data_IF_645075567627
#
_entry.id   IF_645075567627
#
_cell.length_a   1.000
_cell.length_b   1.000
_cell.length_c   1.000
_cell.angle_alpha   90.00
_cell.angle_beta   90.00
_cell.angle_gamma   90.00
#
_symmetry.space_group_name_H-M   'P 1'
#
loop_
_entity.id
_entity.type
_entity.pdbx_description
1 polymer ?
#
# COMPACT_ATOMS: atom_id res chain seq x y z
N UNK A 1 -8.25 13.11 30.29
CA UNK A 1 -7.24 12.45 29.81
C UNK A 1 -7.32 12.34 28.11
N UNK A 2 -8.47 12.30 27.17
CA UNK A 2 -7.86 12.34 26.18
C UNK A 2 -7.28 13.50 25.57
N UNK A 3 -6.94 15.02 26.20
CA UNK A 3 -6.00 15.67 25.88
C UNK A 3 -4.27 15.40 26.80
N UNK A 4 -4.76 14.81 27.69
CA UNK A 4 -3.32 14.34 28.03
C UNK A 4 -2.21 13.44 27.50
N UNK A 5 -0.89 14.71 27.14
CA UNK A 5 -0.33 13.78 26.08
C UNK A 5 0.75 12.78 26.99
N UNK A 6 0.79 12.55 28.02
CA UNK A 6 1.71 11.48 28.55
C UNK A 6 0.71 10.47 28.34
N UNK A 7 -0.61 10.07 29.35
CA UNK A 7 -1.29 9.21 28.93
C UNK A 7 -1.57 8.74 28.00
N UNK A 8 -2.29 9.41 26.46
CA UNK A 8 -2.05 9.22 25.91
C UNK A 8 -0.78 8.40 24.78
N UNK A 9 0.62 9.13 25.01
CA UNK A 9 1.84 8.55 24.66
C UNK A 9 1.71 7.29 25.39
N UNK A 10 1.42 6.57 26.11
CA UNK A 10 1.53 5.63 26.73
C UNK A 10 0.41 4.41 26.02
N UNK A 11 -0.91 5.10 26.35
CA UNK A 11 -1.84 4.16 25.78
C UNK A 11 -1.68 3.49 24.20
N UNK A 12 -1.07 4.87 23.36
CA UNK A 12 -0.38 4.33 21.82
C UNK A 12 0.91 3.40 21.79
N UNK A 13 1.91 3.48 22.96
CA UNK A 13 2.50 2.59 22.86
C UNK A 13 2.31 1.19 22.89
N UNK A 14 1.36 1.04 23.68
CA UNK A 14 0.35 -0.35 23.94
C UNK A 14 -0.52 -0.82 22.68
N UNK A 15 -1.09 0.24 22.62
CA UNK A 15 -1.58 -0.10 21.15
C UNK A 15 -1.88 1.18 20.34
N UNK A 16 -1.41 0.96 19.18
CA UNK A 16 -1.34 2.44 18.33
C UNK A 16 -2.71 2.81 17.83
N UNK A 17 -3.93 2.02 17.67
CA UNK A 17 -5.33 2.52 17.89
C UNK A 17 -6.03 3.46 18.47
N UNK A 18 -5.22 3.04 19.75
CA UNK A 18 -6.08 4.20 21.03
C UNK A 18 -5.70 5.90 20.51
N UNK A 19 -5.11 6.09 19.49
CA UNK A 19 -5.14 7.34 18.95
C UNK A 19 -6.09 7.51 18.57
N UNK A 20 -7.42 6.84 18.25
CA UNK A 20 -8.71 7.23 17.57
C UNK A 20 -9.88 8.01 18.99
N UNK A 21 -8.89 7.50 20.26
CA UNK A 21 -9.31 8.47 21.72
C UNK A 21 -8.50 9.44 22.03
N UNK A 22 -7.81 10.04 21.44
CA UNK A 22 -6.89 10.97 21.65
C UNK A 22 -7.44 12.29 21.00
N UNK A 23 -7.38 13.24 21.84
CA UNK A 23 -8.21 14.74 21.06
C UNK A 23 -7.94 15.10 19.89
N UNK A 24 -8.18 16.61 19.41
CA UNK A 24 -8.14 16.39 18.11
C UNK A 24 -6.22 17.40 17.90
N UNK A 25 -6.06 17.88 19.35
CA UNK A 25 -4.77 18.53 19.11
C UNK A 25 -3.66 17.29 19.03
N UNK A 26 -3.98 16.50 19.74
CA UNK A 26 -3.19 15.11 19.84
C UNK A 26 -3.29 14.52 18.48
N UNK A 27 -4.34 14.29 17.82
CA UNK A 27 -4.06 13.32 16.46
C UNK A 27 -3.65 14.38 15.82
N UNK A 28 -3.26 15.65 15.86
CA UNK A 28 -2.63 16.46 14.94
C UNK A 28 -0.71 17.12 15.81
N UNK A 29 -0.95 16.16 16.79
CA UNK A 29 0.58 16.03 17.17
C UNK A 29 1.46 15.20 16.52
N UNK A 30 2.07 15.53 15.58
CA UNK A 30 3.35 14.63 14.96
C UNK A 30 3.93 13.55 16.13
N UNK A 31 4.42 13.78 16.85
CA UNK A 31 5.23 12.91 17.55
C UNK A 31 4.03 11.51 18.17
N UNK A 32 2.67 11.89 18.58
CA UNK A 32 1.91 11.25 18.92
C UNK A 32 1.70 10.22 17.60
N UNK A 33 1.09 10.62 17.29
CA UNK A 33 0.96 9.93 15.94
C UNK A 33 2.04 9.05 15.45
N UNK A 34 3.37 9.82 14.85
CA UNK A 34 4.58 8.75 15.26
C UNK A 34 4.40 7.61 15.85
N UNK A 35 4.48 7.73 16.95
CA UNK A 35 4.46 7.16 17.94
C UNK A 35 3.50 5.75 17.80
N UNK A 36 2.10 6.34 17.63
CA UNK A 36 0.79 5.21 16.97
C UNK A 36 0.98 4.63 15.92
N UNK A 37 1.96 5.00 14.56
CA UNK A 37 1.77 3.94 13.18
C UNK A 37 3.07 3.23 13.52
N UNK A 38 4.28 3.58 14.33
CA UNK A 38 5.06 2.49 14.97
C UNK A 38 4.53 1.35 16.17
N UNK A 39 4.00 1.59 16.20
CA UNK A 39 3.03 0.64 16.56
C UNK A 39 2.21 -0.32 16.07
N UNK A 40 1.79 0.75 14.80
CA UNK A 40 0.40 0.22 14.03
C UNK A 40 0.31 0.85 12.96
N UNK A 41 0.50 0.91 11.92
CA UNK A 41 0.85 1.98 10.82
C UNK A 41 -0.90 2.12 10.50
N UNK A 42 -1.91 1.46 10.52
CA UNK A 42 -3.87 1.49 10.47
C UNK A 42 -3.72 2.92 11.34
N UNK A 43 -2.73 2.93 12.64
CA UNK A 43 -3.48 4.19 13.51
C UNK A 43 -3.62 5.47 12.80
N UNK A 44 -2.85 5.73 11.72
CA UNK A 44 -2.89 7.28 10.82
C UNK A 44 -4.31 7.72 10.46
N UNK A 45 -5.25 6.36 9.82
CA UNK A 45 -6.33 6.84 9.67
C UNK A 45 -7.09 8.03 10.54
N UNK A 46 -6.77 7.62 11.96
CA UNK A 46 -6.79 8.76 13.43
C UNK A 46 -6.18 10.22 12.89
N UNK A 47 -5.51 9.79 12.33
CA UNK A 47 -4.56 11.52 12.43
C UNK A 47 -5.36 12.23 12.01
N UNK A 48 -5.11 13.50 12.11
CA UNK A 48 -5.00 14.59 11.60
C UNK A 48 -4.80 14.73 9.91
N UNK A 49 -5.78 15.55 9.32
CA UNK A 49 -5.79 15.24 7.88
C UNK A 49 -4.57 16.17 7.30
N UNK A 50 -3.41 16.68 8.07
CA UNK A 50 -2.42 17.48 7.75
C UNK A 50 -1.36 16.48 7.72
N UNK A 51 -1.07 15.42 8.57
CA UNK A 51 -0.47 14.51 8.84
C UNK A 51 -0.40 12.89 7.96
N UNK A 52 -1.90 12.72 7.37
CA UNK A 52 -2.08 11.98 6.25
C UNK A 52 -1.56 12.53 5.38
N UNK A 53 -1.63 13.83 5.10
CA UNK A 53 -0.64 14.49 4.05
C UNK A 53 1.09 14.55 4.00
N UNK A 54 1.88 14.15 5.48
CA UNK A 54 2.78 14.61 5.64
C UNK A 54 3.29 12.91 5.35
N UNK A 55 4.78 13.14 4.19
CA UNK A 55 5.64 11.86 3.52
C UNK A 55 6.13 11.02 5.03
N UNK A 56 6.82 11.58 6.07
CA UNK A 56 7.50 10.94 6.59
C UNK A 56 6.70 10.37 7.62
N UNK A 57 5.29 10.80 8.00
CA UNK A 57 4.25 9.95 8.75
C UNK A 57 3.97 8.97 7.85
N UNK A 58 3.29 9.13 6.55
CA UNK A 58 2.93 8.09 5.82
C UNK A 58 4.36 7.12 5.54
N UNK A 59 5.20 7.48 5.37
CA UNK A 59 6.27 6.79 5.17
C UNK A 59 6.31 5.57 6.11
N UNK A 60 6.32 6.02 7.32
CA UNK A 60 6.68 5.61 8.74
C UNK A 60 5.40 4.15 8.95
N UNK A 61 3.87 4.79 8.67
CA UNK A 61 2.88 3.60 8.91
C UNK A 61 2.80 2.90 7.62
N UNK A 62 3.67 3.23 6.55
CA UNK A 62 3.47 1.79 5.31
C UNK A 62 4.31 1.38 5.45
N UNK A 63 5.55 1.31 6.21
CA UNK A 63 6.99 0.60 6.51
C UNK A 63 6.58 -0.41 7.50
N UNK A 64 5.27 -0.10 8.71
CA UNK A 64 4.61 -1.07 9.43
C UNK A 64 3.56 -1.48 8.76
N UNK A 65 2.51 -1.24 8.07
CA UNK A 65 1.63 -1.54 7.80
C UNK A 65 1.23 -1.23 6.34
N UNK A 66 1.73 -1.63 5.10
CA UNK A 66 1.51 -1.62 3.25
C UNK A 66 -0.20 -1.31 3.38
N UNK A 67 -0.89 -1.47 3.90
CA UNK A 67 -2.10 -1.25 3.66
C UNK A 67 -2.39 0.58 4.17
N UNK A 68 -1.68 0.87 5.05
CA UNK A 68 -1.10 1.91 5.66
C UNK A 68 -1.96 3.19 4.35
N UNK A 69 -1.21 2.90 3.43
CA UNK A 69 -1.26 3.83 2.09
C UNK A 69 -3.07 3.89 1.05
N UNK A 70 -3.68 3.13 1.75
CA UNK A 70 -5.41 3.32 1.64
C UNK A 70 -5.74 5.05 2.63
N UNK A 71 -5.33 5.26 3.66
CA UNK A 71 -5.42 6.38 4.25
C UNK A 71 -4.60 7.58 4.29
N UNK A 72 -3.25 7.54 3.28
CA UNK A 72 -2.48 8.79 2.66
C UNK A 72 -3.43 9.67 1.98
N UNK A 73 -3.13 10.81 2.38
CA UNK A 73 -3.83 11.92 0.77
C UNK A 73 -3.79 11.40 -0.61
N UNK A 74 -4.17 11.92 -1.05
CA UNK A 74 -4.40 12.02 -2.53
C UNK A 74 -3.09 11.93 -3.56
N UNK A 75 -2.45 12.67 -2.83
CA UNK A 75 -0.70 13.06 -3.56
C UNK A 75 0.06 12.01 -3.31
N UNK A 76 -0.12 11.43 -1.72
CA UNK A 76 0.68 10.52 -1.77
C UNK A 76 0.06 9.54 -1.87
N UNK A 77 -0.63 8.71 -2.28
CA UNK A 77 -1.18 7.85 -3.15
C UNK A 77 -0.58 7.82 -4.61
N UNK A 78 -0.31 8.56 -5.23
CA UNK A 78 0.20 9.62 -6.44
C UNK A 78 2.23 9.30 -6.36
N UNK A 79 2.16 9.36 -5.14
CA UNK A 79 3.94 9.49 -4.80
C UNK A 79 4.39 8.42 -4.96
N UNK A 80 5.25 7.68 -5.74
CA UNK A 80 6.15 7.00 -6.52
C UNK A 80 6.78 6.46 -5.26
N UNK A 81 7.73 6.73 -4.47
CA UNK A 81 8.60 6.48 -3.11
C UNK A 81 7.87 5.91 -1.90
N UNK A 82 6.67 6.55 -1.79
CA UNK A 82 5.93 5.95 -0.96
C UNK A 82 4.67 4.58 -1.27
N UNK A 83 4.44 4.99 -2.23
CA UNK A 83 3.48 3.58 -2.79
C UNK A 83 4.91 2.10 -3.04
N UNK A 84 6.06 2.51 -3.68
CA UNK A 84 6.34 1.36 -3.36
C UNK A 84 7.24 1.15 -2.21
N UNK A 85 7.35 2.03 -1.14
CA UNK A 85 7.37 1.31 -0.04
C UNK A 85 6.46 0.74 0.61
N UNK A 86 5.52 0.98 0.73
CA UNK A 86 3.77 0.26 1.03
C UNK A 86 3.86 -1.48 0.19
N UNK A 87 4.36 -0.83 -1.12
CA UNK A 87 4.30 -2.44 -2.10
C UNK A 87 5.39 -3.41 -1.61
N UNK A 88 6.36 -3.08 -1.24
CA UNK A 88 7.57 -3.93 -0.87
C UNK A 88 7.23 -4.30 0.68
N UNK A 89 6.63 -3.52 1.25
CA UNK A 89 5.75 -4.44 2.42
C UNK A 89 4.78 -5.42 2.19
N UNK A 90 3.73 -4.88 1.32
CA UNK A 90 2.28 -5.88 1.05
C UNK A 90 2.05 -5.31 -0.16
N UNK A 91 2.17 -6.51 -1.20
CA UNK A 91 2.43 -6.10 -2.87
C UNK A 91 0.89 -5.74 -3.21
N UNK A 92 -0.30 -6.01 -2.39
CA UNK A 92 -1.31 -5.56 -2.56
C UNK A 92 -2.06 -3.91 -2.24
N UNK A 93 -0.73 -3.42 -2.06
CA UNK A 93 -0.71 -2.23 -1.90
C UNK A 93 -0.94 -1.11 -2.97
N UNK A 94 -0.69 -2.01 -3.99
CA UNK A 94 -1.05 -1.63 -5.55
C UNK A 94 -2.28 -0.63 -5.23
N UNK A 95 -3.29 -1.44 -4.61
CA UNK A 95 -4.92 -1.13 -4.72
C UNK A 95 -5.45 0.11 -4.40
N UNK A 96 -4.49 0.65 -3.23
CA UNK A 96 -4.27 1.91 -2.90
C UNK A 96 -3.69 2.92 -3.57
N UNK A 97 -3.02 2.61 -4.51
CA UNK A 97 -1.92 3.73 -5.48
C UNK A 97 -2.83 4.37 -6.32
N UNK A 98 -2.79 5.61 -6.61
CA UNK A 98 -3.04 6.52 -8.16
C UNK A 98 -2.72 5.74 -9.31
N UNK A 99 -4.27 6.17 -10.14
CA UNK A 99 -4.28 5.67 -11.29
C UNK A 99 -3.31 5.42 -11.98
N UNK A 100 -2.79 6.91 -12.37
CA UNK A 100 -1.36 6.88 -13.09
C UNK A 100 -0.32 5.40 -12.53
N UNK A 101 0.22 5.48 -11.41
CA UNK A 101 1.18 4.31 -10.53
C UNK A 101 0.55 3.41 -11.32
N UNK A 102 -0.99 3.06 -11.05
CA UNK A 102 -0.90 1.20 -11.04
C UNK A 102 -1.31 1.08 -13.02
N UNK A 103 -0.80 2.47 -14.04
CA UNK A 103 -0.65 2.43 -14.65
C UNK A 103 0.80 2.27 -15.51
N UNK A 104 1.76 2.60 -14.53
CA UNK A 104 3.20 2.46 -14.16
C UNK A 104 3.52 0.71 -13.98
N UNK A 105 4.35 0.57 -15.36
CA UNK A 105 4.76 -0.52 -15.55
C UNK A 105 5.63 -0.82 -14.71
N UNK A 106 6.69 -0.55 -13.84
CA UNK A 106 7.74 -0.60 -13.06
C UNK A 106 7.10 -0.73 -11.87
N UNK A 107 6.04 0.29 -11.83
CA UNK A 107 5.35 -0.14 -10.22
C UNK A 107 4.48 -1.20 -10.25
N UNK A 108 4.07 -1.58 -11.33
CA UNK A 108 3.19 -2.66 -10.96
C UNK A 108 3.95 -4.11 -10.86
N UNK A 109 5.33 -4.09 -11.80
CA UNK A 109 6.05 -5.32 -11.70
C UNK A 109 6.54 -5.34 -10.36
N UNK A 110 7.30 -4.34 -9.83
CA UNK A 110 7.70 -4.63 -7.92
C UNK A 110 6.08 -5.18 -7.64
N UNK A 111 4.95 -4.69 -7.49
CA UNK A 111 3.56 -5.12 -6.84
C UNK A 111 3.61 -6.61 -7.00
N UNK A 112 3.63 -7.19 -8.71
CA UNK A 112 3.08 -8.73 -9.10
C UNK A 112 4.54 -9.37 -8.48
N UNK A 113 5.94 -8.93 -8.48
CA UNK A 113 6.94 -9.65 -8.02
C UNK A 113 7.12 -9.46 -6.26
N UNK A 114 6.09 -9.18 -5.50
CA UNK A 114 5.40 -9.34 -4.90
C UNK A 114 4.59 -10.44 -3.92
N UNK A 115 3.70 -10.14 -5.06
CA UNK A 115 2.34 -10.86 -4.96
C UNK A 115 1.50 -10.56 -6.21
N UNK A 116 1.45 -11.92 -7.12
CA UNK A 116 1.23 -12.47 -8.38
C UNK A 116 -0.09 -11.62 -9.04
N UNK A 117 -1.03 -11.66 -7.70
CA UNK A 117 -2.01 -11.58 -7.57
C UNK A 117 -2.69 -10.03 -7.27
N UNK A 118 -1.76 -9.15 -7.28
CA UNK A 118 -1.56 -7.58 -7.20
C UNK A 118 -1.96 -6.95 -8.48
N UNK A 119 -1.51 -8.09 -9.77
CA UNK A 119 -2.20 -7.88 -11.54
C UNK A 119 -3.19 -7.50 -11.26
N UNK A 120 -4.39 -7.92 -10.46
CA UNK A 120 -5.77 -7.49 -10.78
C UNK A 120 -5.96 -5.77 -10.19
N UNK A 121 -4.98 -4.63 -9.78
CA UNK A 121 -5.19 -3.50 -9.54
C UNK A 121 -4.56 -2.38 -10.66
N UNK A 122 -3.84 -4.00 -11.63
CA UNK A 122 -2.93 -2.45 -12.89
C UNK A 122 -4.02 -2.27 -13.87
N UNK A 123 -3.97 -1.28 -14.05
CA UNK A 123 -4.58 -0.67 -15.53
C UNK A 123 -4.74 -2.06 -16.75
N UNK A 124 -5.77 -1.83 -16.98
CA UNK A 124 -6.14 -3.08 -18.16
C UNK A 124 -5.03 -2.77 -19.45
N UNK A 125 -4.67 -1.64 -19.89
CA UNK A 125 -3.45 -2.21 -20.47
C UNK A 125 -2.33 -3.02 -20.29
N UNK A 126 -2.01 -2.83 -18.79
CA UNK A 126 -0.91 -3.77 -18.21
C UNK A 126 -1.06 -5.34 -17.73
N UNK A 127 -2.48 -5.24 -17.89
CA UNK A 127 -3.45 -6.95 -17.75
C UNK A 127 -3.12 -7.48 -19.17
N UNK A 128 -2.84 -7.24 -20.39
CA UNK A 128 -2.45 -7.18 -21.41
C UNK A 128 -0.79 -7.31 -21.98
N UNK A 129 -0.46 -6.73 -20.81
CA UNK A 129 1.58 -6.45 -20.73
C UNK A 129 2.45 -7.85 -20.36
N UNK A 130 2.45 -8.43 -21.81
CA UNK A 130 3.19 -9.92 -21.34
C UNK A 130 4.53 -9.91 -20.54
N UNK A 131 4.73 -8.86 -20.60
CA UNK A 131 6.29 -9.02 -19.64
C UNK A 131 5.44 -8.86 -17.98
N UNK A 132 4.57 -8.07 -17.81
CA UNK A 132 3.68 -8.23 -16.37
C UNK A 132 3.51 -9.38 -16.33
N UNK A 133 2.63 -9.66 -17.00
CA UNK A 133 1.43 -10.93 -16.95
C UNK A 133 2.60 -12.31 -16.90
N UNK A 134 3.49 -12.54 -17.32
CA UNK A 134 4.26 -13.60 -17.31
C UNK A 134 5.14 -13.37 -15.88
N UNK A 135 5.78 -12.53 -15.08
CA UNK A 135 5.94 -12.22 -13.99
C UNK A 135 5.27 -11.98 -12.97
N UNK A 136 4.14 -12.05 -13.20
CA UNK A 136 2.62 -12.21 -11.60
C UNK A 136 2.76 -13.20 -12.01
N UNK A 137 2.21 -14.32 -13.16
CA UNK A 137 2.31 -15.97 -13.43
C UNK A 137 3.35 -16.98 -12.51
N UNK A 138 4.57 -16.13 -13.04
CA UNK A 138 5.75 -16.81 -12.21
C UNK A 138 5.71 -16.71 -10.60
N UNK A 139 5.36 -15.66 -10.21
CA UNK A 139 5.09 -15.45 -8.60
C UNK A 139 3.86 -16.19 -8.01
N UNK A 140 2.85 -16.17 -8.66
CA UNK A 140 1.37 -17.08 -8.46
C UNK A 140 0.82 -17.50 -9.80
N UNK A 141 0.99 -18.53 -10.43
CA UNK A 141 0.27 -18.90 -11.66
C UNK A 141 -1.79 -18.68 -11.19
N UNK A 142 -2.51 -18.55 -10.36
CA UNK A 142 -3.48 -18.20 -10.24
C UNK A 142 -3.83 -16.78 -10.85
N UNK A 143 -2.58 -15.25 -10.29
CA UNK A 143 -2.62 -14.28 -11.17
C UNK A 143 -3.15 -14.38 -12.98
N UNK A 144 -2.88 -15.59 -13.24
CA UNK A 144 -3.46 -15.26 -14.29
C UNK A 144 -5.04 -15.15 -15.01
N UNK A 145 -5.84 -15.65 -13.75
CA UNK A 145 -7.08 -14.74 -13.79
C UNK A 145 -7.29 -13.56 -14.24
N UNK A 146 -6.65 -12.59 -13.29
CA UNK A 146 -6.48 -11.32 -14.05
C UNK A 146 -6.19 -10.46 -14.64
N UNK A 147 -5.43 -11.46 -15.87
CA UNK A 147 -4.87 -11.15 -17.18
C UNK A 147 -5.83 -10.71 -17.98
N UNK A 148 -5.71 -9.74 -19.38
CA UNK A 148 -6.66 -9.92 -20.35
C UNK A 148 -7.29 -11.56 -21.13
N UNK A 149 -7.77 -11.56 -21.75
CA UNK A 149 -8.27 -12.65 -22.09
C UNK A 149 -7.28 -13.36 -23.11
N UNK A 150 -7.31 -12.36 -24.10
CA UNK A 150 -6.30 -12.45 -24.94
C UNK A 150 -4.75 -13.03 -24.77
N UNK A 151 -4.86 -12.84 -23.38
CA UNK A 151 -3.06 -13.28 -22.50
C UNK A 151 -3.24 -14.47 -22.16
N UNK A 152 -4.31 -14.66 -21.69
CA UNK A 152 -4.62 -16.48 -21.50
C UNK A 152 -4.68 -17.78 -22.05
N UNK A 153 -4.60 -17.16 -23.66
CA UNK A 153 -4.88 -18.23 -24.63
C UNK A 153 -3.65 -17.89 -25.64
N UNK A 154 -2.60 -17.07 -25.10
CA UNK A 154 -1.17 -16.16 -25.61
C UNK A 154 -0.22 -17.74 -25.67
N UNK A 155 -0.11 -18.34 -26.97
CA UNK A 155 0.92 -19.70 -27.13
C UNK A 155 2.22 -19.24 -26.48
N UNK A 156 2.77 -18.15 -26.08
CA UNK A 156 3.93 -17.61 -25.47
C UNK A 156 4.06 -17.94 -23.44
N UNK A 157 2.79 -17.89 -23.15
CA UNK A 157 2.39 -17.80 -22.07
C UNK A 157 2.17 -19.45 -21.35
N UNK A 158 1.38 -20.18 -22.86
CA UNK A 158 1.21 -21.27 -22.36
C UNK A 158 2.41 -22.05 -22.57
N UNK A 159 3.47 -21.92 -23.18
CA UNK A 159 4.91 -21.79 -23.48
C UNK A 159 5.59 -21.91 -22.36
N UNK A 160 5.33 -21.12 -21.92
CA UNK A 160 6.30 -20.32 -20.31
C UNK A 160 5.70 -21.43 -19.42
N UNK A 161 4.57 -22.21 -19.06
CA UNK A 161 4.32 -23.29 -18.21
C UNK A 161 3.80 -24.47 -17.97
N UNK A 162 4.54 -25.10 -19.49
CA UNK A 162 4.41 -26.62 -19.39
C UNK A 162 5.53 -27.17 -19.99
N UNK A 163 6.90 -26.65 -19.71
CA UNK A 163 8.21 -27.60 -19.00
C UNK A 163 7.88 -27.73 -18.13
#
# INVERSE_FOLDING_TARGET
>A
MQDDKEVVLDAVTQTGLALQFASEALRGAKEVVLQAVKQNGKSIQYAAASLRGDSDVVLEAVQHTGSALQFASAGLRGHKKVVLAAIKQHGHALAYASQELKADKQTVLEAVKRKGSALRFASKALLSNPEVVLQAAQQDITALIYAAEAMKSSPDLIKAFVI
#
